data_IF_560598189628
#
_entry.id   IF_560598189628
#
_cell.length_a   1.000
_cell.length_b   1.000
_cell.length_c   1.000
_cell.angle_alpha   90.00
_cell.angle_beta   90.00
_cell.angle_gamma   90.00
#
_symmetry.space_group_name_H-M   'P 1'
#
loop_
_entity.id
_entity.type
_entity.pdbx_description
1 polymer ?
#
# COMPACT_ATOMS: atom_id res chain seq x y z
N UNK A 1 -11.83 24.16 3.66
CA UNK A 1 -12.73 26.12 3.60
C UNK A 1 -11.85 26.43 5.08
N UNK A 2 -11.17 27.55 4.98
CA UNK A 2 -10.54 28.15 6.09
C UNK A 2 -11.36 29.61 6.57
N UNK A 3 -12.02 30.02 7.28
CA UNK A 3 -12.30 30.92 7.67
C UNK A 3 -11.90 31.59 8.86
N UNK A 4 -11.75 32.96 8.85
CA UNK A 4 -11.93 33.85 7.73
C UNK A 4 -10.88 33.46 6.40
N UNK A 5 -11.44 33.68 5.28
CA UNK A 5 -11.15 33.79 4.05
C UNK A 5 -9.69 34.40 4.20
N UNK A 6 -8.57 33.44 3.68
CA UNK A 6 -7.13 33.33 2.96
C UNK A 6 -6.55 34.14 2.37
N UNK A 7 -6.52 35.30 2.14
CA UNK A 7 -5.59 36.08 0.64
C UNK A 7 -5.15 34.81 -0.07
N UNK A 8 -5.04 34.04 -1.30
CA UNK A 8 -4.19 33.29 -1.91
C UNK A 8 -3.08 34.44 -2.58
N UNK A 9 -1.91 34.10 -2.62
CA UNK A 9 -0.92 35.26 -3.18
C UNK A 9 -1.15 35.02 -4.52
N UNK A 10 -1.45 36.51 -5.23
CA UNK A 10 -1.38 36.25 -6.44
C UNK A 10 0.16 36.38 -7.04
N UNK A 11 1.09 36.32 -6.41
CA UNK A 11 2.75 36.39 -6.72
C UNK A 11 3.28 34.95 -7.29
N UNK A 12 3.57 34.66 -8.56
CA UNK A 12 3.92 33.71 -8.90
C UNK A 12 5.24 33.02 -8.48
N UNK A 13 5.97 34.01 -7.84
CA UNK A 13 7.11 33.36 -6.89
C UNK A 13 6.59 32.77 -5.63
N UNK A 14 5.45 33.24 -5.07
CA UNK A 14 4.90 32.96 -4.50
C UNK A 14 3.36 31.78 -4.42
N UNK A 15 3.58 30.96 -4.68
CA UNK A 15 2.94 29.36 -5.50
C UNK A 15 2.46 29.13 -3.87
N UNK A 16 1.34 29.33 -3.97
CA UNK A 16 0.91 28.42 -2.51
C UNK A 16 0.98 26.87 -2.74
N UNK A 17 1.82 25.91 -2.10
CA UNK A 17 1.97 24.75 -2.12
C UNK A 17 0.28 23.64 -2.13
N UNK A 18 0.80 22.99 -3.46
CA UNK A 18 -0.68 21.84 -3.62
C UNK A 18 -1.05 21.33 -2.32
N UNK A 19 -2.13 21.86 -2.19
CA UNK A 19 -2.85 21.45 -0.28
C UNK A 19 -3.71 20.79 -1.13
N UNK A 20 -3.58 19.45 -0.44
CA UNK A 20 -4.96 18.41 -0.94
C UNK A 20 -5.36 17.74 0.54
N UNK A 21 -6.42 18.34 1.14
CA UNK A 21 -7.52 17.87 2.74
C UNK A 21 -7.05 17.01 2.77
N UNK A 22 -7.30 15.81 1.83
CA UNK A 22 -7.65 14.47 1.77
C UNK A 22 -6.69 13.60 2.27
N UNK A 23 -5.64 14.27 2.46
CA UNK A 23 -4.02 13.67 2.96
C UNK A 23 -4.07 14.19 4.38
N UNK A 24 -4.79 15.14 4.79
CA UNK A 24 -4.74 15.90 5.87
C UNK A 24 -4.87 14.77 7.07
N UNK A 25 -3.89 14.85 8.06
CA UNK A 25 -4.33 13.74 9.33
C UNK A 25 -5.75 13.83 10.27
N UNK A 26 -6.64 15.33 10.37
CA UNK A 26 -7.64 15.48 10.87
C UNK A 26 -8.57 15.35 10.00
N UNK A 27 -8.50 15.31 8.78
CA UNK A 27 -10.12 14.64 7.73
C UNK A 27 -9.36 12.82 7.73
N UNK A 28 -8.38 12.21 7.50
CA UNK A 28 -8.13 10.88 7.61
C UNK A 28 -8.26 10.61 8.29
N UNK A 29 -8.12 10.79 9.72
CA UNK A 29 -8.78 10.19 11.39
C UNK A 29 -9.90 10.11 11.53
N UNK A 30 -10.59 11.58 11.16
CA UNK A 30 -12.23 11.67 10.85
C UNK A 30 -13.20 10.58 9.88
N UNK A 31 -12.65 10.54 8.80
CA UNK A 31 -12.93 9.99 7.70
C UNK A 31 -13.08 8.27 7.78
N UNK A 32 -11.66 7.80 8.10
CA UNK A 32 -11.44 6.21 8.16
C UNK A 32 -11.14 5.78 9.55
N UNK A 33 -11.05 4.45 10.09
CA UNK A 33 -10.78 4.24 11.35
C UNK A 33 -9.44 3.53 10.69
N UNK A 34 -8.81 3.30 11.85
CA UNK A 34 -7.18 2.91 11.94
C UNK A 34 -7.27 1.64 11.54
N UNK A 35 -6.33 1.30 10.67
CA UNK A 35 -6.09 -0.11 9.79
C UNK A 35 -4.50 -0.74 9.96
N UNK A 36 -4.47 -2.07 10.00
CA UNK A 36 -3.34 -2.75 9.56
C UNK A 36 -3.53 -3.16 8.14
N UNK A 37 -2.02 -2.62 7.52
CA UNK A 37 -2.28 -2.75 5.95
C UNK A 37 -0.69 -3.41 5.88
N UNK A 38 -0.92 -4.36 4.92
CA UNK A 38 0.20 -5.02 3.69
C UNK A 38 0.19 -4.43 2.24
N UNK A 39 1.63 -3.58 2.19
CA UNK A 39 1.48 -3.19 0.42
C UNK A 39 1.87 -4.11 -0.13
N UNK A 40 2.05 -4.84 -1.20
CA UNK A 40 3.15 -5.13 -2.11
C UNK A 40 3.64 -4.86 -3.03
N UNK A 41 4.65 -4.83 -3.50
CA UNK A 41 5.10 -3.77 -4.63
C UNK A 41 5.95 -4.88 -5.58
N UNK A 42 5.41 -4.91 -7.46
CA UNK A 42 6.09 -5.78 -8.01
C UNK A 42 7.16 -5.67 -8.28
N UNK A 43 7.89 -6.42 -8.58
CA UNK A 43 9.90 -6.14 -8.65
C UNK A 43 9.84 -6.27 -10.05
N UNK A 44 8.71 -6.75 -10.87
CA UNK A 44 8.88 -6.75 -12.33
C UNK A 44 8.29 -5.84 -12.86
N UNK A 45 7.99 -4.78 -12.15
CA UNK A 45 7.55 -3.02 -12.59
C UNK A 45 8.82 -1.91 -12.84
N UNK A 46 10.09 -2.44 -11.72
CA UNK A 46 11.05 -1.62 -11.79
C UNK A 46 12.04 -2.09 -13.17
N UNK A 47 11.55 -2.73 -13.66
CA UNK A 47 12.58 -3.51 -14.93
C UNK A 47 12.70 -1.92 -16.17
N UNK A 48 11.65 -1.25 -16.16
CA UNK A 48 11.43 -0.26 -16.90
C UNK A 48 11.71 1.57 -16.03
N UNK A 49 12.46 2.32 -16.30
CA UNK A 49 12.08 3.41 -15.90
C UNK A 49 10.72 4.09 -15.28
N UNK A 50 10.00 4.01 -16.25
CA UNK A 50 8.64 5.21 -16.57
C UNK A 50 7.59 3.80 -15.50
N UNK A 51 7.78 2.19 -15.29
CA UNK A 51 6.94 1.76 -14.57
C UNK A 51 7.49 1.92 -13.10
N UNK A 52 8.72 2.05 -12.50
CA UNK A 52 9.40 2.26 -11.53
C UNK A 52 9.06 4.00 -11.13
N UNK A 53 8.72 4.47 -11.46
CA UNK A 53 8.44 5.83 -11.46
C UNK A 53 6.91 6.09 -10.48
N UNK A 54 6.21 5.18 -11.36
CA UNK A 54 5.05 5.11 -11.03
C UNK A 54 4.37 4.48 -10.03
N UNK A 55 5.32 3.34 -9.94
CA UNK A 55 5.06 2.36 -8.83
C UNK A 55 5.67 2.74 -7.21
N UNK A 56 6.74 3.79 -7.36
CA UNK A 56 7.28 4.06 -6.48
C UNK A 56 5.90 5.92 -5.91
N UNK A 57 6.01 6.24 -7.33
CA UNK A 57 4.79 6.93 -6.88
C UNK A 57 3.96 7.34 -6.38
N UNK A 58 3.26 5.88 -6.84
CA UNK A 58 1.76 5.59 -6.43
C UNK A 58 1.66 4.81 -4.92
N UNK A 59 3.04 4.49 -4.06
CA UNK A 59 3.27 3.82 -3.22
C UNK A 59 3.70 4.79 -2.33
N UNK A 60 4.28 5.77 -2.44
CA UNK A 60 4.17 6.97 -1.47
C UNK A 60 2.91 7.80 -1.49
N UNK A 61 2.14 8.11 -2.39
CA UNK A 61 0.56 8.81 -2.38
C UNK A 61 -0.36 7.69 -1.23
N UNK A 62 0.04 6.57 -1.16
CA UNK A 62 -0.81 5.84 -0.49
C UNK A 62 -0.04 5.46 0.73
N UNK A 63 1.20 5.70 0.97
CA UNK A 63 2.03 6.01 2.77
C UNK A 63 1.58 7.55 2.77
N UNK A 64 1.50 8.55 2.17
CA UNK A 64 1.20 9.53 2.61
C UNK A 64 -0.43 9.92 3.39
N UNK A 65 -1.01 9.29 3.23
CA UNK A 65 -2.78 9.09 3.34
C UNK A 65 -2.46 8.14 4.70
N UNK A 66 -1.49 7.76 5.48
CA UNK A 66 -1.54 7.08 6.72
C UNK A 66 -0.89 8.24 7.91
N UNK A 67 -1.68 7.75 8.80
CA UNK A 67 -1.51 7.99 10.32
C UNK A 67 -0.74 7.46 11.73
N UNK A 68 -0.23 8.12 12.23
CA UNK A 68 0.15 7.72 13.58
C UNK A 68 -0.95 6.51 14.04
N UNK A 69 -1.83 6.14 13.47
CA UNK A 69 -2.73 5.51 14.45
C UNK A 69 -2.91 4.15 14.10
N UNK A 70 -2.34 4.07 12.46
CA UNK A 70 -2.25 2.85 11.74
C UNK A 70 -0.68 1.99 11.58
N UNK A 71 -1.54 1.11 11.12
CA UNK A 71 0.43 -0.04 10.96
C UNK A 71 0.50 -0.45 9.30
N UNK A 72 1.89 -0.48 9.01
CA UNK A 72 2.26 -0.58 7.66
C UNK A 72 3.17 -1.81 7.59
N UNK A 73 3.22 -2.38 6.62
CA UNK A 73 4.61 -2.76 5.81
C UNK A 73 4.80 -2.67 4.21
N UNK A 74 5.27 -2.56 3.90
CA UNK A 74 5.81 -2.84 2.40
C UNK A 74 6.60 -3.57 2.09
N UNK A 75 6.52 -5.33 1.35
CA UNK A 75 7.03 -5.96 0.33
C UNK A 75 7.13 -6.05 -0.95
N UNK A 76 8.79 -6.09 -1.12
CA UNK A 76 8.55 -6.32 -2.83
C UNK A 76 8.49 -8.21 -3.07
N UNK A 77 8.13 -8.27 -3.58
CA UNK A 77 8.04 -9.67 -4.73
C UNK A 77 8.52 -9.97 -6.08
N UNK A 78 8.97 -10.74 -5.99
CA UNK A 78 9.75 -11.48 -7.21
C UNK A 78 9.59 -13.01 -7.39
N UNK A 79 10.90 -13.35 -7.41
CA UNK A 79 11.01 -14.55 -7.14
C UNK A 79 10.74 -15.23 -5.79
N UNK A 80 11.56 -14.14 -5.01
CA UNK A 80 11.11 -14.25 -3.29
C UNK A 80 9.90 -13.05 -3.13
N UNK A 81 9.74 -13.40 -1.28
CA UNK A 81 9.13 -12.49 -0.52
C UNK A 81 9.78 -11.33 0.40
N UNK A 82 10.25 -10.42 0.15
CA UNK A 82 11.02 -9.28 1.34
C UNK A 82 10.59 -8.10 1.20
N UNK A 83 10.42 -8.21 2.91
CA UNK A 83 10.70 -6.40 3.20
C UNK A 83 11.61 -5.58 2.80
N UNK A 84 11.29 -4.41 2.37
CA UNK A 84 11.85 -3.35 1.67
C UNK A 84 12.72 -2.89 2.61
N UNK A 85 12.46 -2.61 3.86
CA UNK A 85 13.13 -2.63 5.07
C UNK A 85 13.41 -3.29 6.11
N UNK A 86 14.48 -3.43 5.79
CA UNK A 86 15.74 -5.26 6.65
C UNK A 86 14.95 -5.10 8.16
N UNK A 87 15.26 -3.78 8.83
CA UNK A 87 14.91 -3.48 10.61
C UNK A 87 13.29 -3.38 10.50
N UNK A 88 12.45 -3.72 9.35
CA UNK A 88 10.45 -3.99 9.54
C UNK A 88 10.36 -5.55 9.38
N UNK A 89 11.64 -6.19 9.16
CA UNK A 89 11.60 -7.65 9.15
C UNK A 89 10.13 -8.40 10.27
N UNK A 90 9.44 -9.07 9.26
CA UNK A 90 8.25 -9.84 10.20
C UNK A 90 7.32 -8.98 11.60
N UNK A 91 7.33 -7.66 11.34
CA UNK A 91 6.71 -6.60 11.86
C UNK A 91 6.14 -5.83 10.98
N UNK A 92 4.33 -5.84 11.38
CA UNK A 92 3.83 -4.28 10.81
C UNK A 92 4.30 -3.24 12.11
N UNK A 93 4.68 -2.09 10.89
CA UNK A 93 5.50 -0.98 12.12
C UNK A 93 4.55 0.51 11.81
N UNK A 94 4.42 1.03 13.32
CA UNK A 94 3.38 2.29 13.11
C UNK A 94 3.42 3.22 12.07
N UNK A 95 2.68 3.90 11.28
CA UNK A 95 2.53 5.08 10.63
C UNK A 95 2.87 5.99 11.19
N UNK A 96 3.76 6.53 11.79
CA UNK A 96 4.39 7.37 11.89
C UNK A 96 5.33 8.15 10.85
N UNK A 97 5.71 9.43 10.94
CA UNK A 97 6.38 10.61 9.77
C UNK A 97 7.88 9.50 10.07
N UNK A 98 8.55 9.48 10.70
CA UNK A 98 9.44 8.90 11.02
C UNK A 98 9.70 7.21 10.01
N UNK A 99 8.38 6.13 9.88
CA UNK A 99 8.73 5.20 9.64
C UNK A 99 8.43 5.14 8.18
N UNK A 100 7.44 5.91 8.37
CA UNK A 100 6.71 6.59 6.48
C UNK A 100 8.23 6.84 6.07
N UNK A 101 8.84 7.66 6.22
CA UNK A 101 9.97 8.38 5.73
C UNK A 101 11.07 6.91 5.33
N UNK A 102 11.54 6.45 6.37
CA UNK A 102 12.08 5.36 5.98
C UNK A 102 11.98 4.56 5.30
N UNK A 103 10.63 3.94 4.88
CA UNK A 103 9.86 3.50 4.04
C UNK A 103 9.79 3.81 2.75
N UNK A 104 9.96 5.37 2.97
CA UNK A 104 10.10 5.98 1.44
C UNK A 104 11.35 5.90 1.21
N UNK A 105 12.21 5.68 1.85
CA UNK A 105 13.91 6.10 1.11
C UNK A 105 14.05 4.62 1.25
N UNK A 106 13.54 3.42 1.11
CA UNK A 106 13.94 2.15 1.03
C UNK A 106 12.84 1.96 -0.78
N UNK A 107 12.11 2.26 -0.79
CA UNK A 107 11.36 2.00 -2.48
C UNK A 107 12.40 2.15 -3.38
N UNK A 108 13.33 3.43 -3.56
CA UNK A 108 14.06 3.56 -4.66
C UNK A 108 15.12 2.25 -4.90
N UNK A 109 15.19 1.75 -3.64
CA UNK A 109 16.22 0.57 -3.06
C UNK A 109 16.28 -0.74 -4.28
N UNK A 110 14.56 -1.25 -4.23
CA UNK A 110 13.96 -2.21 -5.39
C UNK A 110 14.60 -2.43 -6.56
N UNK A 111 15.39 -3.61 -6.58
CA UNK A 111 15.61 -4.03 -7.65
C UNK A 111 15.10 -4.80 -8.82
N UNK A 112 15.05 -4.41 -10.11
CA UNK A 112 14.54 -5.33 -10.92
C UNK A 112 14.14 -6.61 -11.08
N UNK A 113 13.32 -7.72 -10.87
CA UNK A 113 13.68 -9.22 -10.98
C UNK A 113 12.87 -9.17 -12.66
N UNK A 114 12.85 -10.81 -12.85
CA UNK A 114 12.45 -11.07 -14.24
C UNK A 114 10.64 -11.82 -14.04
N UNK A 115 11.03 -12.39 -12.76
CA UNK A 115 9.53 -13.12 -12.31
C UNK A 115 9.24 -12.72 -11.16
N UNK A 116 8.28 -13.20 -10.91
CA UNK A 116 7.20 -12.36 -10.62
C UNK A 116 6.01 -13.55 -9.93
N UNK A 117 5.95 -13.85 -8.45
CA UNK A 117 5.23 -14.94 -7.64
C UNK A 117 4.17 -14.01 -6.21
N UNK A 118 3.04 -13.87 -7.28
CA UNK A 118 1.91 -13.16 -6.51
C UNK A 118 1.51 -14.07 -5.47
N UNK A 119 1.52 -15.37 -5.61
CA UNK A 119 0.47 -16.39 -4.56
C UNK A 119 1.98 -16.43 -3.91
N UNK A 120 2.56 -16.50 -3.69
CA UNK A 120 3.89 -16.37 -2.07
C UNK A 120 3.71 -14.82 -1.58
N UNK A 121 3.63 -13.91 -2.58
CA UNK A 121 3.20 -12.75 -1.87
C UNK A 121 2.10 -12.36 -1.25
N UNK A 122 1.42 -13.20 -1.17
CA UNK A 122 -0.62 -13.05 -0.45
C UNK A 122 -0.42 -13.52 0.21
N UNK A 123 0.12 -15.16 0.27
CA UNK A 123 0.70 -15.72 1.70
C UNK A 123 1.34 -15.10 2.33
N UNK A 124 2.42 -14.51 2.65
CA UNK A 124 2.98 -13.63 3.42
C UNK A 124 1.87 -12.72 4.24
N UNK A 125 1.10 -12.02 3.29
CA UNK A 125 0.92 -11.06 3.52
C UNK A 125 -0.62 -11.66 4.47
N UNK A 126 -1.21 -12.22 4.29
CA UNK A 126 -2.41 -13.20 4.95
C UNK A 126 -1.69 -13.56 6.45
N UNK A 127 -0.58 -13.88 6.01
CA UNK A 127 -0.04 -14.63 7.71
C UNK A 127 0.33 -13.14 8.35
N UNK A 128 0.70 -12.31 8.05
CA UNK A 128 0.70 -11.06 8.50
C UNK A 128 -0.02 -10.59 8.86
N UNK A 129 -0.74 -9.98 8.51
CA UNK A 129 -2.47 -9.55 8.78
C UNK A 129 -3.17 -10.55 9.75
N UNK A 130 -3.01 -11.85 9.49
CA UNK A 130 -3.78 -13.03 10.52
C UNK A 130 -2.81 -12.89 11.78
N UNK A 131 -1.39 -12.88 11.84
CA UNK A 131 -0.77 -12.91 13.15
C UNK A 131 -0.93 -11.51 13.77
N UNK A 132 -0.99 -10.30 13.06
CA UNK A 132 -1.29 -8.92 13.88
C UNK A 132 -2.53 -9.22 14.48
N UNK A 133 -4.20 -9.69 14.34
CA UNK A 133 -5.49 -9.75 14.28
C UNK A 133 -5.28 -10.82 15.48
N UNK A 134 -4.55 -11.97 15.65
CA UNK A 134 -4.79 -12.88 16.93
C UNK A 134 -4.03 -12.46 17.52
N UNK A 135 -2.78 -11.62 17.84
CA UNK A 135 -1.90 -11.40 18.95
C UNK A 135 -2.41 -10.30 19.51
N UNK A 136 -3.43 -8.98 19.15
CA UNK A 136 -4.02 -7.69 19.30
C UNK A 136 -2.82 -6.82 19.03
N UNK A 137 -1.75 -6.90 18.24
CA UNK A 137 -0.85 -6.20 18.11
C UNK A 137 -1.34 -4.92 17.28
N UNK A 138 -1.95 -5.39 16.22
CA UNK A 138 -2.38 -4.52 15.36
C UNK A 138 -3.88 -3.83 16.06
N UNK A 139 -4.35 -2.74 14.93
CA UNK A 139 -5.16 -1.96 14.93
C UNK A 139 -6.77 -3.12 15.37
N UNK A 140 -6.79 -3.88 15.35
CA UNK A 140 -8.33 -4.69 15.87
C UNK A 140 -9.32 -4.25 15.08
N UNK A 141 -9.00 -3.21 13.77
CA UNK A 141 -10.06 -3.24 12.73
C UNK A 141 -10.56 -2.91 11.15
N UNK A 142 -9.32 -2.59 10.96
CA UNK A 142 -9.26 -2.95 9.17
C UNK A 142 -8.44 -3.51 8.82
N UNK A 143 -8.22 -4.52 8.25
CA UNK A 143 -7.44 -4.92 7.58
C UNK A 143 -7.50 -5.13 6.18
N UNK A 144 -6.15 -4.63 5.22
CA UNK A 144 -6.36 -4.33 4.04
C UNK A 144 -4.69 -5.24 3.15
N UNK A 145 -4.84 -5.34 2.10
CA UNK A 145 -3.65 -5.67 1.04
C UNK A 145 -4.03 -4.69 0.38
N UNK A 146 -2.87 -3.98 -0.04
CA UNK A 146 -3.02 -2.92 -1.07
C UNK A 146 -1.61 -3.64 -2.70
N UNK A 147 -1.94 -4.17 -3.66
CA UNK A 147 -1.21 -4.96 -4.56
C UNK A 147 -1.16 -3.98 -5.57
N UNK A 148 0.57 -3.44 -6.05
CA UNK A 148 0.68 -2.27 -6.96
C UNK A 148 1.81 -3.30 -7.64
N UNK A 149 1.55 -3.14 -9.05
CA UNK A 149 2.17 -4.36 -9.88
C UNK A 149 1.38 -3.82 -11.34
N UNK A 150 2.68 -3.77 -12.76
CA UNK A 150 2.46 -3.62 -13.98
C UNK A 150 1.96 -4.95 -14.83
N UNK A 151 1.49 -6.00 -13.61
CA UNK A 151 1.20 -6.93 -14.83
C UNK A 151 -0.06 -7.05 -14.59
N UNK A 152 -0.79 -8.13 -15.31
CA UNK A 152 -2.32 -8.23 -15.33
C UNK A 152 -2.83 -9.99 -14.33
N UNK A 153 -1.63 -10.62 -14.08
CA UNK A 153 -1.87 -11.87 -13.59
C UNK A 153 -2.30 -11.67 -12.10
N UNK A 154 -3.57 -12.03 -11.78
CA UNK A 154 -4.09 -12.43 -10.72
C UNK A 154 -3.81 -13.45 -9.71
N UNK A 155 -3.76 -13.73 -8.62
CA UNK A 155 -3.46 -14.76 -7.58
C UNK A 155 -5.09 -15.43 -7.88
N UNK A 156 -4.09 -17.34 -7.63
CA UNK A 156 -5.27 -18.27 -7.38
C UNK A 156 -6.78 -17.70 -6.82
N UNK A 157 -7.64 -17.62 -7.24
CA UNK A 157 -9.02 -17.82 -6.06
C UNK A 157 -9.08 -18.55 -5.40
N UNK A 158 -8.01 -19.96 -5.52
CA UNK A 158 -8.37 -21.05 -4.14
C UNK A 158 -7.12 -20.63 -2.66
N UNK A 159 -6.20 -19.83 -3.72
CA UNK A 159 -5.63 -19.04 -2.31
C UNK A 159 -6.16 -18.50 -1.04
N UNK A 160 -6.84 -17.15 -2.26
CA UNK A 160 -7.85 -16.31 -1.75
C UNK A 160 -9.01 -17.23 -0.62
N UNK A 161 -9.42 -17.56 -1.02
CA UNK A 161 -10.42 -18.19 -0.45
C UNK A 161 -10.12 -19.18 0.53
N UNK A 162 -8.98 -19.98 0.54
CA UNK A 162 -8.51 -21.02 1.91
C UNK A 162 -8.23 -19.42 3.10
N UNK A 163 -7.57 -18.18 3.11
CA UNK A 163 -7.32 -17.27 3.78
C UNK A 163 -8.35 -16.30 4.31
N UNK A 164 -9.02 -16.08 3.26
CA UNK A 164 -10.14 -15.07 3.78
C UNK A 164 -11.63 -15.42 3.89
N UNK A 165 -11.86 -16.58 3.07
CA UNK A 165 -13.36 -17.15 3.58
C UNK A 165 -13.69 -17.67 4.74
N UNK A 166 -14.50 -17.64 5.44
CA UNK A 166 -16.18 -17.00 4.62
C UNK A 166 -16.29 -15.84 5.11
N UNK A 167 -15.72 -15.01 5.92
CA UNK A 167 -15.93 -13.73 6.84
C UNK A 167 -15.75 -12.84 5.64
N UNK A 168 -14.69 -13.05 4.96
CA UNK A 168 -13.52 -11.59 4.32
C UNK A 168 -13.08 -10.57 4.93
N UNK A 169 -12.46 -11.06 5.98
CA UNK A 169 -12.02 -9.72 7.03
C UNK A 169 -10.64 -8.98 6.61
N UNK A 170 -10.44 -9.36 5.28
CA UNK A 170 -9.67 -8.77 4.82
C UNK A 170 -9.75 -7.78 3.38
N UNK A 171 -9.39 -6.68 3.31
CA UNK A 171 -9.92 -6.16 2.04
C UNK A 171 -8.59 -6.06 0.95
N UNK A 172 -9.21 -6.33 -0.71
CA UNK A 172 -7.67 -6.69 -1.25
C UNK A 172 -8.10 -5.24 -2.45
N UNK A 173 -7.11 -4.45 -2.62
CA UNK A 173 -7.07 -3.47 -3.23
C UNK A 173 -5.91 -3.11 -4.42
N UNK A 174 -6.05 -3.43 -6.04
CA UNK A 174 -5.06 -3.67 -7.07
C UNK A 174 -5.05 -2.46 -8.03
N UNK A 175 -3.85 -2.15 -7.85
CA UNK A 175 -3.08 -0.96 -8.76
C UNK A 175 -2.34 -1.57 -9.86
N UNK A 176 -3.15 -1.49 -11.51
CA UNK A 176 -2.38 -1.69 -11.95
C UNK A 176 -1.33 -0.40 -12.60
N UNK A 177 -0.08 -0.50 -12.18
CA UNK A 177 0.65 0.76 -12.67
C UNK A 177 1.09 0.27 -14.68
N UNK A 178 0.98 1.63 -15.35
CA UNK A 178 1.41 1.92 -16.56
C UNK A 178 0.76 0.85 -17.77
N UNK A 179 0.04 -0.08 -17.13
CA UNK A 179 -0.91 -0.89 -17.94
C UNK A 179 -2.42 -0.35 -18.20
N UNK A 180 -2.95 -0.95 -19.16
CA UNK A 180 -4.55 -0.62 -19.26
C UNK A 180 -5.67 -0.54 -18.67
N UNK A 181 -5.73 -1.99 -18.79
CA UNK A 181 -7.27 -2.84 -17.61
C UNK A 181 -6.75 -4.36 -18.41
N UNK A 182 -7.14 -4.62 -16.83
CA UNK A 182 -7.45 -6.09 -16.28
C UNK A 182 -8.56 -6.74 -15.59
N UNK A 183 -9.33 -7.30 -16.55
CA UNK A 183 -10.23 -8.06 -15.98
C UNK A 183 -10.16 -8.87 -14.85
N UNK A 184 -9.08 -9.56 -15.08
CA UNK A 184 -8.58 -10.32 -13.59
C UNK A 184 -8.63 -9.53 -12.28
N UNK A 185 -7.60 -8.42 -12.21
CA UNK A 185 -7.32 -7.97 -11.19
C UNK A 185 -8.56 -7.25 -10.81
N UNK A 186 -9.26 -6.55 -11.63
CA UNK A 186 -10.44 -5.88 -11.57
C UNK A 186 -11.53 -7.02 -10.42
N UNK A 187 -11.42 -8.01 -10.64
CA UNK A 187 -12.90 -9.35 -10.47
C UNK A 187 -11.92 -9.74 -8.90
N UNK A 188 -10.47 -9.61 -8.95
CA UNK A 188 -9.75 -10.03 -7.24
C UNK A 188 -10.31 -8.64 -6.61
N UNK A 189 -10.26 -7.95 -6.69
CA UNK A 189 -10.52 -6.55 -5.84
C UNK A 189 -12.04 -6.67 -5.69
N UNK A 190 -12.93 -6.55 -6.54
CA UNK A 190 -14.48 -6.88 -7.02
C UNK A 190 -14.83 -7.99 -5.56
N UNK A 191 -14.12 -8.54 -5.42
CA UNK A 191 -14.50 -9.94 -4.40
C UNK A 191 -14.26 -10.30 -2.97
N UNK A 192 -13.19 -9.26 -3.05
CA UNK A 192 -12.75 -9.20 -1.63
C UNK A 192 -12.68 -7.88 -0.93
N UNK A 193 -13.83 -7.59 -0.09
CA UNK A 193 -14.38 -6.26 0.34
C UNK A 193 -14.27 -6.41 1.75
#
# INVERSE_FOLDING_TARGET
>A
IAWPPRQFSSDPDNTPPVSDFRTMDWFVGSATSPKDLTILVDATSFSSRKLRNLAIATTKSILDTLSSNDFVNVYRYGTGVDEIVACFKDVLVQGSAENIKEIKRALPTIQAESNSNITAALSVAFETLQKYNRTGLGTQCNQAIMLITSNTEAASLDLIKRYNWPHMPVRIFTYLVGGDKSPELREMACTNK
#
